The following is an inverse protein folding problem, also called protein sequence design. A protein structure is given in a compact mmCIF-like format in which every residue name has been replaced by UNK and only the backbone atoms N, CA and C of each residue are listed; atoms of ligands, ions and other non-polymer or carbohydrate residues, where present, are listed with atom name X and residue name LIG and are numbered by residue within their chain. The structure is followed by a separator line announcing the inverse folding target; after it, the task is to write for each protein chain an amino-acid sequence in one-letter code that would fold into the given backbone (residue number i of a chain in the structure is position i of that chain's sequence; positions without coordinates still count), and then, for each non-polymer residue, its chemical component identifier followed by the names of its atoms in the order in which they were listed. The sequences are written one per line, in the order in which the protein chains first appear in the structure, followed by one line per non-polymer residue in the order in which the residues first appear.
data_IF_697167629679
#
_entry.id   IF_697167629679
#
_cell.length_a   1.000
_cell.length_b   1.000
_cell.length_c   1.000
_cell.angle_alpha   90.00
_cell.angle_beta   90.00
_cell.angle_gamma   90.00
#
_symmetry.space_group_name_H-M   'P 1'
#
loop_
_entity.id
_entity.type
_entity.pdbx_description
1 polymer ?
#
# COMPACT_ATOMS: atom_id res chain seq x y z
N UNK A 1 -30.61 -11.87 62.82
CA UNK A 1 -29.54 -12.58 61.50
C UNK A 1 -29.81 -11.06 60.44
N UNK A 2 -28.81 -10.54 61.04
CA UNK A 2 -28.32 -9.38 60.05
C UNK A 2 -27.53 -9.46 58.72
N UNK A 3 -28.25 -9.33 57.53
CA UNK A 3 -27.70 -9.57 56.52
C UNK A 3 -26.97 -8.46 55.71
N UNK A 4 -25.77 -8.35 55.55
CA UNK A 4 -24.56 -7.55 55.56
C UNK A 4 -24.94 -7.22 54.44
N UNK A 5 -25.02 -5.36 54.36
CA UNK A 5 -25.14 -4.54 53.22
C UNK A 5 -23.70 -4.13 52.07
N UNK A 6 -22.69 -5.06 52.53
CA UNK A 6 -21.14 -4.88 52.14
C UNK A 6 -21.56 -5.68 50.96
N UNK A 7 -21.74 -6.60 50.99
CA UNK A 7 -21.82 -8.19 50.05
C UNK A 7 -22.36 -7.69 48.66
N UNK A 8 -23.54 -7.26 48.95
CA UNK A 8 -24.85 -6.62 47.93
C UNK A 8 -24.12 -5.51 46.94
N UNK A 9 -23.33 -4.16 47.73
CA UNK A 9 -22.51 -3.60 47.09
C UNK A 9 -21.55 -4.09 46.18
N UNK A 10 -20.72 -4.74 46.59
CA UNK A 10 -19.56 -5.43 45.45
C UNK A 10 -19.91 -6.01 44.62
N UNK A 11 -20.86 -7.31 45.02
CA UNK A 11 -21.79 -7.93 43.29
C UNK A 11 -22.72 -6.69 42.40
N UNK A 12 -22.69 -5.84 42.94
CA UNK A 12 -23.38 -4.53 41.72
C UNK A 12 -22.30 -4.02 41.31
N UNK A 13 -21.44 -3.47 41.55
CA UNK A 13 -20.23 -3.29 41.02
C UNK A 13 -19.51 -4.42 40.07
N UNK A 14 -19.71 -5.85 40.43
CA UNK A 14 -19.16 -6.63 39.90
C UNK A 14 -19.70 -6.90 38.59
N UNK A 15 -21.27 -6.62 38.41
CA UNK A 15 -21.76 -6.99 37.42
C UNK A 15 -21.77 -5.71 37.03
N UNK A 16 -22.22 -4.51 37.22
CA UNK A 16 -21.78 -3.23 36.49
C UNK A 16 -20.49 -3.14 35.49
N UNK A 17 -19.44 -3.66 36.07
CA UNK A 17 -18.70 -3.75 35.26
C UNK A 17 -18.27 -5.45 34.23
N UNK A 18 -19.10 -6.05 34.63
CA UNK A 18 -18.93 -7.45 33.58
C UNK A 18 -20.13 -6.47 32.70
N UNK A 19 -21.40 -5.77 32.86
CA UNK A 19 -21.98 -5.48 31.86
C UNK A 19 -21.68 -4.57 30.74
N UNK A 20 -21.01 -4.06 31.19
CA UNK A 20 -20.10 -2.59 30.55
C UNK A 20 -18.70 -3.63 29.20
N UNK A 21 -18.24 -4.11 30.12
CA UNK A 21 -17.63 -4.95 29.29
C UNK A 21 -18.29 -6.20 28.30
N UNK A 22 -19.72 -6.59 28.13
CA UNK A 22 -20.66 -7.37 27.49
C UNK A 22 -21.32 -5.70 26.35
N UNK A 23 -21.64 -5.03 26.90
CA UNK A 23 -21.76 -3.77 26.35
C UNK A 23 -20.49 -3.30 25.10
N UNK A 24 -19.72 -3.00 25.38
CA UNK A 24 -18.66 -3.16 24.47
C UNK A 24 -18.47 -3.78 23.15
N UNK A 25 -18.83 -5.18 23.63
CA UNK A 25 -19.20 -6.74 22.61
C UNK A 25 -20.38 -6.45 21.74
N UNK A 26 -21.28 -5.45 21.66
CA UNK A 26 -22.06 -5.37 21.64
C UNK A 26 -22.67 -4.25 20.15
N UNK A 27 -21.55 -3.46 20.36
CA UNK A 27 -21.94 -2.31 19.36
C UNK A 27 -20.92 -2.50 18.19
N UNK A 28 -20.83 -3.51 17.50
CA UNK A 28 -20.26 -4.10 16.35
C UNK A 28 -21.46 -4.95 15.55
N UNK A 29 -22.15 -5.22 15.64
CA UNK A 29 -23.23 -6.50 15.29
C UNK A 29 -24.45 -5.34 14.38
N UNK A 30 -23.94 -4.50 13.58
CA UNK A 30 -24.18 -4.42 12.01
C UNK A 30 -23.68 -5.68 11.05
N UNK A 31 -24.50 -5.84 10.52
CA UNK A 31 -24.15 -6.79 9.72
C UNK A 31 -23.49 -6.10 8.51
N UNK A 32 -21.66 -6.31 8.18
CA UNK A 32 -20.72 -5.21 7.81
C UNK A 32 -21.01 -5.67 6.51
N UNK A 33 -20.93 -4.49 5.55
CA UNK A 33 -20.65 -4.82 4.06
C UNK A 33 -19.79 -5.38 3.64
N UNK A 34 -19.64 -6.83 2.88
CA UNK A 34 -18.67 -7.25 1.92
C UNK A 34 -18.10 -6.49 1.36
N UNK A 35 -16.67 -6.48 1.13
CA UNK A 35 -15.78 -5.59 0.08
C UNK A 35 -16.30 -6.18 -1.41
N UNK A 36 -17.32 -5.74 -1.68
CA UNK A 36 -17.77 -6.11 -2.96
C UNK A 36 -17.41 -5.19 -4.09
N UNK A 37 -16.67 -5.78 -5.32
CA UNK A 37 -16.68 -4.49 -6.24
C UNK A 37 -15.56 -4.02 -6.62
N UNK A 38 -14.16 -3.98 -5.78
CA UNK A 38 -13.23 -3.49 -6.02
C UNK A 38 -12.66 -3.59 -7.27
N UNK A 39 -11.80 -2.92 -8.29
CA UNK A 39 -11.38 -2.79 -9.60
C UNK A 39 -10.10 -3.89 -9.29
N UNK A 40 -10.31 -5.30 -10.34
CA UNK A 40 -8.76 -6.19 -10.33
C UNK A 40 -7.55 -5.32 -11.56
N UNK A 41 -8.50 -4.60 -12.27
CA UNK A 41 -7.70 -4.04 -13.71
C UNK A 41 -6.62 -2.63 -12.90
N UNK A 42 -5.73 -2.00 -14.35
CA UNK A 42 -5.52 -0.86 -14.44
C UNK A 42 -6.42 0.38 -13.95
N UNK A 43 -5.91 1.52 -12.75
CA UNK A 43 -6.46 2.56 -13.29
C UNK A 43 -6.86 2.90 -14.51
N UNK A 44 -8.08 3.97 -14.70
CA UNK A 44 -8.63 4.25 -16.14
C UNK A 44 -8.12 5.14 -16.81
N UNK A 45 -7.12 6.33 -15.83
CA UNK A 45 -6.59 7.03 -16.62
C UNK A 45 -4.57 6.46 -16.47
N UNK A 46 -4.48 5.16 -16.26
CA UNK A 46 -3.39 4.57 -16.87
C UNK A 46 -2.71 5.06 -18.18
N UNK A 47 -1.66 5.52 -18.36
CA UNK A 47 -0.76 6.17 -19.58
C UNK A 47 -0.42 5.06 -20.67
N UNK A 48 -0.74 3.92 -20.75
CA UNK A 48 -0.35 3.18 -21.24
C UNK A 48 -0.07 3.20 -22.74
N UNK A 49 -0.17 4.32 -23.23
CA UNK A 49 -0.30 4.65 -24.83
C UNK A 49 0.45 5.57 -25.29
N UNK A 50 1.27 6.21 -24.01
CA UNK A 50 2.36 6.98 -24.16
C UNK A 50 3.67 6.04 -23.90
N UNK A 51 3.60 5.20 -23.26
CA UNK A 51 4.95 3.63 -23.34
C UNK A 51 4.15 2.90 -25.04
N UNK A 52 3.40 2.72 -25.42
CA UNK A 52 3.58 1.95 -26.47
C UNK A 52 4.15 2.86 -27.43
N UNK A 53 3.77 3.97 -27.76
CA UNK A 53 4.46 5.57 -28.78
C UNK A 53 5.67 4.94 -28.57
N UNK A 54 6.47 5.40 -27.10
CA UNK A 54 7.54 4.61 -27.06
C UNK A 54 8.65 3.95 -27.56
N UNK A 55 7.61 2.93 -27.05
CA UNK A 55 8.32 1.21 -27.55
C UNK A 55 8.17 1.24 -28.81
N UNK A 56 7.13 1.74 -29.60
CA UNK A 56 6.95 1.79 -31.60
C UNK A 56 8.10 2.11 -31.78
N UNK A 57 8.60 3.52 -30.96
CA UNK A 57 9.49 4.60 -31.35
C UNK A 57 11.13 4.06 -31.18
N UNK A 58 11.33 2.53 -30.52
CA UNK A 58 12.36 1.76 -30.05
C UNK A 58 12.81 2.52 -29.24
N UNK A 59 11.91 3.10 -28.23
CA UNK A 59 12.56 3.45 -26.55
C UNK A 59 12.54 2.24 -25.44
N UNK A 60 13.16 2.19 -24.76
CA UNK A 60 13.25 1.60 -23.61
C UNK A 60 12.21 1.41 -22.67
N UNK A 61 11.46 0.72 -23.10
CA UNK A 61 10.64 0.52 -21.91
C UNK A 61 10.41 -0.44 -21.43
N UNK A 62 10.18 -0.96 -20.16
CA UNK A 62 10.11 -2.18 -19.45
C UNK A 62 8.21 -1.88 -18.85
N UNK A 63 8.28 -3.14 -18.73
CA UNK A 63 6.74 -3.72 -18.11
C UNK A 63 7.35 -4.24 -16.40
N UNK A 64 6.23 -3.78 -15.58
CA UNK A 64 7.18 -4.61 -14.24
C UNK A 64 6.47 -5.92 -14.31
N UNK A 65 7.15 -6.71 -13.61
CA UNK A 65 6.74 -8.26 -12.97
C UNK A 65 6.21 -8.27 -11.66
N UNK A 66 5.06 -7.98 -11.19
CA UNK A 66 4.30 -8.08 -9.91
C UNK A 66 4.46 -9.27 -9.47
N UNK A 67 4.91 -10.72 -9.95
CA UNK A 67 5.35 -12.02 -8.66
C UNK A 67 6.68 -11.27 -8.05
N UNK A 68 7.52 -10.55 -8.57
CA UNK A 68 8.91 -9.72 -8.33
C UNK A 68 9.40 -8.91 -7.70
N UNK A 69 8.09 -8.33 -7.57
CA UNK A 69 7.93 -6.70 -7.00
C UNK A 69 7.08 -6.66 -5.66
N UNK A 70 8.02 -5.77 -5.00
CA UNK A 70 6.99 -6.28 -4.09
C UNK A 70 7.20 -4.14 -2.95
N UNK A 71 6.12 -3.83 -2.42
CA UNK A 71 6.04 -2.61 -1.37
C UNK A 71 5.65 -3.69 -0.07
N UNK A 72 6.95 -2.97 1.06
CA UNK A 72 6.32 -2.89 2.30
C UNK A 72 6.12 -1.62 2.95
N UNK A 73 4.98 -2.08 4.42
CA UNK A 73 4.77 -0.33 4.76
C UNK A 73 4.75 -1.37 6.18
N UNK A 74 5.67 -0.53 7.28
CA UNK A 74 5.85 -0.71 8.71
C UNK A 74 4.60 0.39 8.74
N UNK A 75 3.91 -0.13 9.91
CA UNK A 75 2.78 0.47 10.59
C UNK A 75 2.95 0.27 12.19
N UNK A 76 3.60 1.95 12.52
CA UNK A 76 3.77 1.73 14.40
C UNK A 76 2.21 1.79 15.02
N UNK A 77 2.53 1.53 16.15
CA UNK A 77 1.64 1.98 17.11
C UNK A 77 2.10 3.32 18.61
N UNK A 78 1.47 4.16 18.35
CA UNK A 78 1.41 5.26 19.35
C UNK A 78 0.32 5.91 20.55
N UNK A 79 0.55 6.66 21.21
CA UNK A 79 0.14 6.82 22.14
C UNK A 79 0.20 6.22 23.57
N UNK A 80 -0.26 7.07 24.36
CA UNK A 80 0.07 6.53 26.22
C UNK A 80 -0.19 4.96 26.16
N UNK A 81 -1.09 4.32 25.85
CA UNK A 81 -1.29 3.06 25.63
C UNK A 81 -0.94 1.84 24.53
N UNK A 82 -0.27 2.60 23.78
CA UNK A 82 1.08 2.27 22.59
C UNK A 82 0.96 0.62 22.79
N UNK A 83 1.84 0.36 24.11
CA UNK A 83 2.03 -1.18 24.53
C UNK A 83 1.03 -2.07 24.53
N UNK A 84 -0.09 -1.62 24.63
CA UNK A 84 -1.11 -2.85 24.26
C UNK A 84 -1.51 -3.23 23.14
N UNK A 85 -1.38 -2.04 21.82
CA UNK A 85 -1.35 -2.58 20.88
C UNK A 85 -0.13 -3.46 19.99
N UNK A 86 -0.49 -3.19 18.51
CA UNK A 86 0.65 -4.16 17.86
C UNK A 86 1.42 -2.95 17.06
N UNK A 87 2.46 -3.00 16.39
CA UNK A 87 2.79 -2.61 15.28
C UNK A 87 2.17 -3.75 14.08
N UNK A 88 2.26 -3.34 12.97
CA UNK A 88 2.03 -4.03 11.77
C UNK A 88 2.81 -3.85 10.49
N UNK A 89 2.97 -4.84 9.94
CA UNK A 89 3.28 -4.76 8.83
C UNK A 89 2.19 -4.89 7.50
N UNK A 90 2.11 -3.79 6.53
CA UNK A 90 1.29 -4.39 5.45
C UNK A 90 2.24 -4.57 4.17
N UNK A 91 1.40 -5.35 2.99
CA UNK A 91 2.33 -5.74 1.94
C UNK A 91 1.30 -5.67 0.42
N UNK A 92 2.28 -5.08 -0.48
CA UNK A 92 1.44 -5.43 -2.01
C UNK A 92 2.49 -6.45 -2.55
N UNK A 93 2.03 -7.51 -3.33
CA UNK A 93 2.75 -7.90 -3.85
C UNK A 93 1.93 -8.11 -5.75
N UNK A 94 1.62 -7.09 -5.61
CA UNK A 94 0.64 -6.91 -6.61
C UNK A 94 0.86 -5.57 -7.85
N UNK A 95 2.52 -4.94 -7.73
CA UNK A 95 2.75 -3.87 -8.36
C UNK A 95 2.45 -4.55 -9.49
N UNK A 96 1.94 -3.05 -10.68
CA UNK A 96 1.67 -3.25 -11.94
C UNK A 96 2.73 -1.90 -12.48
N UNK A 97 2.64 -2.11 -13.72
CA UNK A 97 3.38 -0.35 -14.20
C UNK A 97 4.47 -0.59 -15.19
N UNK A 98 4.29 0.57 -15.88
CA UNK A 98 5.45 0.43 -17.26
C UNK A 98 6.31 1.69 -16.59
N UNK A 99 7.57 1.11 -17.43
CA UNK A 99 9.04 1.92 -17.29
C UNK A 99 9.54 2.55 -18.56
N UNK A 100 9.81 3.59 -18.68
CA UNK A 100 10.81 4.18 -19.94
C UNK A 100 11.94 5.32 -19.64
N UNK A 101 13.23 4.52 -20.05
CA UNK A 101 14.09 5.18 -19.97
C UNK A 101 14.79 6.08 -21.51
N UNK A 102 14.96 7.43 -21.77
CA UNK A 102 15.33 7.77 -22.88
C UNK A 102 16.48 8.04 -23.32
N UNK A 103 17.10 8.23 -24.26
CA UNK A 103 18.25 7.98 -24.88
C UNK A 103 19.38 9.41 -23.77
N UNK A 104 18.86 10.35 -23.17
CA UNK A 104 19.73 11.26 -22.62
C UNK A 104 19.65 10.73 -21.36
N UNK A 105 19.05 9.80 -21.02
CA UNK A 105 18.91 9.31 -19.17
C UNK A 105 18.20 9.36 -18.47
N UNK A 106 17.22 10.10 -19.10
CA UNK A 106 15.66 10.63 -18.31
C UNK A 106 15.26 9.42 -18.04
N UNK A 107 13.92 9.21 -17.06
CA UNK A 107 13.53 7.86 -16.65
C UNK A 107 12.32 8.60 -16.07
N UNK A 108 11.10 7.91 -16.95
CA UNK A 108 10.10 7.31 -16.15
C UNK A 108 9.43 6.60 -16.04
N UNK A 109 8.14 6.42 -14.56
CA UNK A 109 7.45 5.50 -14.66
C UNK A 109 6.23 5.51 -14.24
N UNK A 110 4.73 4.86 -14.68
CA UNK A 110 3.84 4.90 -14.21
C UNK A 110 3.59 3.55 -13.30
N UNK A 111 3.46 3.12 -11.85
CA UNK A 111 3.26 2.32 -11.10
C UNK A 111 1.81 2.87 -10.44
N UNK A 112 1.24 1.38 -10.17
CA UNK A 112 0.41 1.17 -9.67
C UNK A 112 0.44 -0.14 -8.83
N UNK A 113 -1.04 -0.29 -7.87
CA UNK A 113 -1.43 -1.33 -7.13
C UNK A 113 -3.31 -1.25 -6.88
N UNK A 114 -3.70 -2.11 -7.11
CA UNK A 114 -4.91 -2.24 -6.05
C UNK A 114 -5.25 -2.18 -4.42
N UNK A 115 -5.66 -1.32 -3.87
CA UNK A 115 -5.70 -1.45 -2.36
C UNK A 115 -6.40 -2.97 -2.01
N UNK A 116 -7.18 -3.57 -2.72
CA UNK A 116 -7.60 -4.61 -2.81
C UNK A 116 -7.03 -5.74 -2.47
N UNK A 117 -5.26 -5.66 -3.19
CA UNK A 117 -4.41 -6.80 -2.96
C UNK A 117 -3.75 -6.90 -2.01
N UNK A 118 -3.63 -5.82 -0.84
CA UNK A 118 -2.68 -5.41 -0.05
C UNK A 118 -3.03 -6.93 0.73
N UNK A 119 -2.12 -7.16 1.64
CA UNK A 119 -2.43 -8.16 2.70
C UNK A 119 -1.66 -7.31 4.08
N UNK A 120 -2.41 -7.86 5.11
CA UNK A 120 -1.76 -7.44 6.39
C UNK A 120 -0.75 -8.46 7.17
N UNK A 121 0.33 -8.47 8.04
CA UNK A 121 0.76 -9.38 8.89
C UNK A 121 1.15 -10.47 8.77
N UNK A 122 1.49 -11.05 7.08
CA UNK A 122 1.97 -12.06 6.74
C UNK A 122 3.46 -12.57 7.84
N UNK A 123 3.31 -13.66 7.85
CA UNK A 123 4.12 -14.38 9.16
C UNK A 123 5.66 -14.11 8.63
N UNK A 124 5.91 -13.98 7.67
CA UNK A 124 7.65 -14.32 7.20
C UNK A 124 7.45 -12.37 6.90
N UNK A 125 7.05 -11.61 6.89
CA UNK A 125 7.56 -10.32 7.01
C UNK A 125 6.91 -9.61 8.18
N UNK A 126 5.96 -10.31 9.38
CA UNK A 126 6.43 -9.91 10.57
C UNK A 126 7.50 -10.59 11.24
N UNK A 127 8.34 -11.34 11.03
CA UNK A 127 9.47 -11.91 11.39
C UNK A 127 10.49 -11.18 11.12
N UNK A 128 10.77 -10.96 9.50
CA UNK A 128 11.79 -9.98 9.49
C UNK A 128 11.93 -8.39 9.67
N UNK A 129 10.87 -7.77 10.20
CA UNK A 129 10.28 -6.82 10.92
C UNK A 129 10.82 -6.86 12.89
N UNK A 130 11.21 -7.77 12.73
CA UNK A 130 11.32 -8.65 14.53
C UNK A 130 9.84 -8.24 15.22
N UNK A 131 8.86 -8.40 14.47
CA UNK A 131 7.36 -8.66 15.15
C UNK A 131 7.45 -10.00 15.71
N UNK A 132 7.67 -10.13 16.81
CA UNK A 132 7.57 -11.28 17.48
C UNK A 132 6.11 -11.65 17.69
N UNK A 133 5.72 -11.28 18.02
CA UNK A 133 3.77 -11.49 18.46
C UNK A 133 3.07 -11.90 17.34
N UNK A 134 2.79 -13.50 17.47
CA UNK A 134 1.59 -13.94 16.90
C UNK A 134 0.29 -13.25 16.49
N UNK A 135 -0.34 -13.06 15.60
CA UNK A 135 -1.83 -12.13 15.42
C UNK A 135 -2.88 -13.70 15.04
N UNK A 136 -3.51 -13.60 15.62
CA UNK A 136 -4.30 -14.83 14.89
C UNK A 136 -5.27 -13.66 13.46
N UNK A 137 -5.59 -14.89 12.73
CA UNK A 137 -6.21 -14.87 11.60
C UNK A 137 -7.08 -13.63 11.75
N UNK A 138 -8.05 -13.69 12.51
CA UNK A 138 -9.55 -13.15 13.02
C UNK A 138 -8.84 -11.33 12.89
N UNK A 139 -7.77 -11.27 13.98
CA UNK A 139 -6.89 -9.80 13.93
C UNK A 139 -6.55 -8.96 12.99
N UNK A 140 -5.87 -10.27 12.10
CA UNK A 140 -5.32 -9.97 10.80
C UNK A 140 -6.61 -9.26 9.91
N UNK A 141 -7.30 -10.03 9.39
CA UNK A 141 -8.84 -9.64 8.94
C UNK A 141 -9.48 -8.64 9.17
N UNK A 142 -9.26 -8.14 10.95
CA UNK A 142 -9.85 -6.90 11.31
C UNK A 142 -9.29 -6.09 10.78
N UNK A 143 -8.18 -5.89 11.34
CA UNK A 143 -7.17 -5.19 10.82
C UNK A 143 -6.90 -4.71 9.87
N UNK A 144 -7.18 -5.25 8.58
CA UNK A 144 -7.22 -5.38 6.79
C UNK A 144 -8.72 -4.78 6.94
N UNK A 145 -9.51 -5.13 7.15
CA UNK A 145 -10.50 -4.69 7.15
C UNK A 145 -10.82 -2.91 7.84
N UNK A 146 -10.64 -2.68 9.11
CA UNK A 146 -10.07 -1.24 9.28
C UNK A 146 -9.79 -0.49 8.28
N UNK A 147 -8.33 -0.95 7.90
CA UNK A 147 -7.37 -0.10 7.16
C UNK A 147 -8.10 0.09 5.69
N UNK A 148 -8.63 -1.06 5.03
CA UNK A 148 -9.54 -0.70 3.65
C UNK A 148 -10.66 0.12 4.02
N UNK A 149 -11.66 -0.28 5.00
CA UNK A 149 -12.88 0.97 4.94
C UNK A 149 -12.37 1.82 5.80
N UNK A 150 -11.91 2.40 6.55
CA UNK A 150 -12.26 3.22 7.43
C UNK A 150 -11.07 4.58 7.46
N UNK A 151 -9.97 4.14 6.85
CA UNK A 151 -8.53 5.02 6.77
C UNK A 151 -8.54 4.90 5.28
N UNK A 152 -8.23 4.17 4.21
CA UNK A 152 -7.95 4.33 3.01
C UNK A 152 -9.19 4.23 2.36
N UNK A 153 -10.44 4.27 2.37
CA UNK A 153 -11.42 4.04 1.65
C UNK A 153 -11.63 3.64 0.50
N UNK A 154 -11.04 2.37 0.68
CA UNK A 154 -10.74 1.76 -0.85
C UNK A 154 -11.94 1.70 -2.17
N UNK A 155 -13.16 1.68 -1.61
CA UNK A 155 -14.28 1.81 -2.20
C UNK A 155 -14.16 2.83 -3.12
N UNK A 156 -13.95 4.05 -2.58
CA UNK A 156 -14.11 5.43 -3.07
C UNK A 156 -12.50 5.81 -4.14
N UNK A 157 -12.00 4.94 -3.23
CA UNK A 157 -10.34 4.99 -3.61
C UNK A 157 -9.45 4.12 -4.05
N UNK A 158 -9.48 3.37 -5.13
CA UNK A 158 -9.76 1.95 -4.75
C UNK A 158 -7.99 1.79 -5.18
N UNK A 159 -7.19 2.01 -5.75
CA UNK A 159 -5.40 2.81 -5.99
C UNK A 159 -4.48 3.45 -5.46
N UNK A 160 -3.55 2.88 -5.14
CA UNK A 160 -2.06 3.74 -5.10
C UNK A 160 -1.59 3.75 -5.88
N UNK A 161 -0.92 4.64 -6.82
CA UNK A 161 -0.72 5.40 -7.88
C UNK A 161 1.20 6.05 -7.77
N UNK A 162 1.81 5.48 -8.34
CA UNK A 162 3.31 6.52 -8.40
C UNK A 162 3.39 6.77 -9.61
N UNK A 163 4.06 8.32 -10.11
CA UNK A 163 4.40 8.40 -11.53
C UNK A 163 6.00 9.06 -11.24
N UNK A 164 6.98 8.67 -11.38
CA UNK A 164 8.00 8.81 -11.79
C UNK A 164 7.97 10.36 -12.46
N UNK A 165 8.75 11.27 -12.35
CA UNK A 165 8.57 12.16 -12.83
C UNK A 165 10.00 13.21 -13.32
N UNK A 166 10.77 12.62 -12.76
CA UNK A 166 12.17 12.62 -12.67
C UNK A 166 13.60 11.82 -12.39
N UNK A 167 14.54 11.07 -12.57
CA UNK A 167 15.16 10.68 -12.33
C UNK A 167 16.74 11.20 -12.08
N UNK A 168 17.43 11.46 -11.15
CA UNK A 168 18.60 12.22 -10.76
C UNK A 168 19.43 10.92 -10.76
N UNK A 169 20.35 10.56 -11.79
CA UNK A 169 21.03 8.81 -11.12
C UNK A 169 22.54 9.69 -10.97
N UNK A 170 23.02 9.32 -10.00
CA UNK A 170 24.38 9.75 -9.00
C UNK A 170 25.29 9.07 -8.79
N UNK A 171 26.15 8.34 -9.36
CA UNK A 171 27.13 7.35 -9.14
C UNK A 171 25.86 5.68 -8.81
N UNK A 172 25.95 5.28 -7.78
CA UNK A 172 25.01 3.78 -6.78
C UNK A 172 24.18 4.38 -6.59
N UNK A 173 23.67 5.77 -6.55
CA UNK A 173 22.27 5.79 -5.61
C UNK A 173 21.89 7.32 -6.82
N UNK A 174 20.21 6.95 -6.89
CA UNK A 174 19.38 7.70 -7.68
C UNK A 174 18.37 8.34 -6.46
N UNK A 175 18.02 9.59 -6.81
CA UNK A 175 17.05 10.43 -6.47
C UNK A 175 15.80 10.40 -7.05
N UNK A 176 14.89 9.94 -7.06
CA UNK A 176 13.64 9.72 -7.63
C UNK A 176 12.65 10.65 -7.68
N UNK A 177 12.06 11.99 -8.22
CA UNK A 177 11.30 12.62 -8.16
C UNK A 177 9.85 12.03 -8.59
N UNK A 178 8.97 11.46 -7.89
CA UNK A 178 7.99 11.00 -7.80
C UNK A 178 6.70 11.63 -7.17
N UNK A 179 5.09 11.35 -8.19
CA UNK A 179 4.25 11.50 -7.87
C UNK A 179 3.19 10.81 -6.96
N UNK A 180 3.12 10.62 -5.77
CA UNK A 180 2.54 9.40 -5.09
C UNK A 180 0.68 10.32 -5.03
N UNK A 181 0.30 9.11 -5.43
CA UNK A 181 -1.35 9.54 -5.28
C UNK A 181 -2.17 8.39 -4.15
N UNK A 182 -2.25 8.57 -3.16
CA UNK A 182 -3.44 7.74 -1.91
C UNK A 182 -4.57 8.21 -1.74
N UNK A 183 -5.47 7.92 -1.74
CA UNK A 183 -6.84 8.45 -0.78
C UNK A 183 -7.26 9.91 -1.59
N UNK A 184 -7.18 9.70 -3.10
CA UNK A 184 -7.27 10.79 -4.11
C UNK A 184 -6.76 12.03 -3.79
N UNK A 185 -5.74 12.16 -3.07
CA UNK A 185 -4.88 12.97 -2.76
C UNK A 185 -3.32 13.26 -3.46
N UNK A 186 -2.71 13.57 -4.30
CA UNK A 186 -1.63 13.83 -4.66
C UNK A 186 -0.56 14.45 -4.10
N UNK A 187 0.47 13.97 -4.05
CA UNK A 187 1.75 14.74 -3.26
C UNK A 187 2.95 14.31 -3.87
N UNK A 188 4.28 15.45 -3.80
CA UNK A 188 5.47 14.93 -4.59
C UNK A 188 6.28 14.51 -3.43
N UNK A 189 7.61 13.86 -4.05
CA UNK A 189 8.29 12.97 -2.69
C UNK A 189 9.87 12.94 -3.91
N UNK A 190 11.03 13.24 -2.49
CA UNK A 190 12.58 12.70 -3.51
C UNK A 190 12.41 11.52 -3.13
N UNK A 191 12.39 10.26 -3.43
CA UNK A 191 12.64 9.07 -2.88
C UNK A 191 14.15 8.15 -3.23
N UNK A 192 15.09 8.28 -2.45
CA UNK A 192 16.11 7.08 -2.48
C UNK A 192 16.08 6.51 -2.54
N UNK A 193 16.78 6.15 -3.96
CA UNK A 193 16.74 4.58 -4.61
C UNK A 193 18.29 4.24 -5.19
N UNK A 194 18.06 3.03 -5.20
CA UNK A 194 19.05 1.92 -6.19
C UNK A 194 18.46 1.66 -7.30
N UNK A 195 19.11 2.15 -8.47
CA UNK A 195 18.48 1.14 -9.57
C UNK A 195 19.51 0.92 -10.48
N UNK A 196 19.20 -0.17 -10.87
CA UNK A 196 20.00 -0.81 -11.32
C UNK A 196 19.48 -1.80 -13.12
N UNK A 197 20.11 -0.99 -14.23
CA UNK A 197 19.39 -1.25 -15.02
C UNK A 197 20.51 -1.99 -16.38
N UNK A 198 19.73 -3.01 -17.39
CA UNK A 198 20.57 -3.30 -18.20
C UNK A 198 19.29 -3.51 -19.13
N UNK A 199 19.74 -4.11 -20.37
CA UNK A 199 18.82 -4.35 -21.50
C UNK A 199 17.91 -4.79 -21.83
N UNK A 200 17.56 -6.00 -20.79
CA UNK A 200 16.47 -6.45 -20.83
C UNK A 200 15.89 -6.34 -18.92
N UNK A 201 16.08 -5.95 -18.07
CA UNK A 201 15.84 -5.65 -16.91
C UNK A 201 15.84 -4.53 -16.15
N UNK A 202 15.24 -4.38 -15.48
CA UNK A 202 15.00 -2.70 -14.63
C UNK A 202 14.92 -3.56 -13.35
N UNK A 203 15.58 -3.02 -11.99
CA UNK A 203 15.53 -2.97 -10.30
C UNK A 203 15.38 -1.78 -10.02
N UNK A 204 14.88 -1.64 -9.29
CA UNK A 204 14.25 -0.42 -8.23
C UNK A 204 14.42 -0.88 -6.95
N UNK A 205 14.95 -0.26 -6.05
CA UNK A 205 14.81 -0.46 -4.67
C UNK A 205 15.46 0.43 -3.19
N UNK A 206 14.22 0.61 -2.39
CA UNK A 206 14.77 1.83 -1.82
C UNK A 206 13.58 2.22 -0.46
N UNK A 207 13.62 3.10 0.27
CA UNK A 207 12.96 3.27 0.97
C UNK A 207 12.25 4.43 1.55
N UNK A 208 11.51 4.80 2.09
CA UNK A 208 11.09 6.00 2.62
C UNK A 208 9.94 6.24 3.77
N UNK A 209 10.00 7.79 4.01
CA UNK A 209 8.26 8.21 4.88
C UNK A 209 6.99 8.74 4.37
N UNK A 210 5.90 8.28 4.53
CA UNK A 210 4.99 8.73 4.15
C UNK A 210 4.43 9.37 5.61
N UNK A 211 3.71 10.56 5.78
CA UNK A 211 2.62 10.55 6.67
C UNK A 211 1.18 10.48 6.19
N UNK A 212 0.35 9.70 6.96
CA UNK A 212 -1.22 9.27 6.34
C UNK A 212 -2.19 10.63 6.35
N UNK A 213 -1.94 11.55 7.29
CA UNK A 213 -2.84 13.21 7.20
C UNK A 213 -1.94 13.97 5.93
N UNK A 214 -1.05 13.89 5.14
CA UNK A 214 -0.90 14.49 4.08
C UNK A 214 -1.53 13.94 3.01
N UNK A 215 -2.18 12.80 2.36
CA UNK A 215 -3.54 12.07 2.18
C UNK A 215 -4.63 12.45 2.47
N UNK A 216 -4.57 13.49 3.45
CA UNK A 216 -6.29 13.95 4.36
C UNK A 216 -6.65 12.24 5.34
N UNK A 217 -6.28 11.21 4.94
CA UNK A 217 -6.45 10.24 5.79
C UNK A 217 -6.45 10.23 7.23
N UNK A 218 -7.18 9.91 8.60
CA UNK A 218 -7.01 10.12 9.61
C UNK A 218 -6.40 8.47 10.02
N UNK A 219 -5.52 8.80 10.77
CA UNK A 219 -4.52 7.39 11.64
C UNK A 219 -5.70 6.94 12.20
N UNK A 220 -5.79 5.61 12.38
CA UNK A 220 -6.78 4.66 12.86
C UNK A 220 -6.28 4.93 14.72
N UNK A 221 -7.56 5.68 15.68
CA UNK A 221 -7.42 5.04 16.78
C UNK A 221 -8.72 4.37 18.01
N UNK A 222 -8.35 4.37 18.79
CA UNK A 222 -9.20 3.82 19.65
C UNK A 222 -9.01 4.14 21.20
N UNK A 223 -9.89 4.21 22.28
CA UNK A 223 -10.12 4.28 23.24
C UNK A 223 -9.59 6.11 23.97
N UNK A 224 -10.24 6.84 22.74
CA UNK A 224 -10.18 7.98 22.83
C UNK A 224 -8.75 8.80 22.82
N UNK A 225 -8.21 7.67 21.83
CA UNK A 225 -6.64 8.62 21.17
C UNK A 225 -5.76 7.78 22.25
N UNK A 226 -5.78 6.92 23.03
CA UNK A 226 -4.67 6.62 23.90
C UNK A 226 -4.29 5.21 23.24
N UNK A 227 -4.65 4.72 22.14
CA UNK A 227 -4.00 3.82 21.21
C UNK A 227 -4.35 4.24 20.10
N UNK A 228 -3.08 4.38 19.24
CA UNK A 228 -3.42 5.02 17.71
C UNK A 228 -2.13 4.39 17.30
N UNK A 229 -2.75 4.55 15.70
CA UNK A 229 -1.71 3.68 14.79
C UNK A 229 -0.79 5.37 14.28
N UNK A 230 0.81 5.17 14.43
CA UNK A 230 1.34 6.72 14.07
C UNK A 230 0.99 7.39 12.94
N UNK A 231 1.12 8.09 12.40
CA UNK A 231 0.78 8.96 11.48
C UNK A 231 1.99 9.05 10.21
N UNK A 232 2.99 8.76 10.65
CA UNK A 232 4.38 8.51 9.86
C UNK A 232 4.71 7.04 9.70
N UNK A 233 4.46 6.19 8.23
CA UNK A 233 4.57 5.03 8.11
C UNK A 233 6.03 5.04 7.12
N UNK A 234 6.68 3.83 7.47
CA UNK A 234 7.75 3.66 6.65
C UNK A 234 7.62 2.83 5.54
N UNK A 235 8.21 3.36 4.36
CA UNK A 235 8.06 1.98 2.89
C UNK A 235 9.34 1.73 2.66
N UNK A 236 9.16 0.53 2.13
CA UNK A 236 10.43 -0.04 1.37
C UNK A 236 9.55 -0.76 0.09
N UNK A 237 10.69 -0.45 -0.92
CA UNK A 237 10.14 -1.09 -2.17
C UNK A 237 11.23 -2.33 -2.87
N UNK A 238 11.19 -3.16 -3.19
CA UNK A 238 11.70 -3.62 -4.65
C UNK A 238 10.86 -4.29 -5.30
N UNK A 239 10.72 -3.17 -7.05
CA UNK A 239 10.59 -3.24 -7.98
C UNK A 239 11.38 -4.04 -9.40
N UNK A 240 10.54 -4.55 -9.59
CA UNK A 240 11.39 -5.47 -11.33
C UNK A 240 10.64 -5.50 -12.70
N UNK A 241 11.38 -4.91 -13.21
CA UNK A 241 10.65 -5.19 -14.26
C UNK A 241 11.72 -5.46 -15.58
N UNK A 242 11.14 -5.85 -16.47
CA UNK A 242 11.55 -6.81 -18.14
C UNK A 242 10.97 -5.86 -19.26
N UNK A 243 12.13 -5.64 -20.06
CA UNK A 243 11.82 -5.50 -21.06
C UNK A 243 10.68 -5.60 -21.83
N UNK A 244 9.57 -4.93 -22.10
CA UNK A 244 8.26 -4.74 -22.74
C UNK A 244 8.60 -4.84 -24.60
N UNK A 245 8.77 -5.84 -24.81
CA UNK A 245 8.93 -5.91 -26.23
C UNK A 245 7.76 -6.17 -26.81
N UNK A 246 6.88 -5.28 -27.68
CA UNK A 246 5.84 -5.00 -28.52
C UNK A 246 6.17 -5.54 -30.16
N UNK A 247 5.64 -6.42 -30.44
CA UNK A 247 5.65 -6.70 -31.88
C UNK A 247 5.64 -5.56 -32.60
N UNK A 248 5.71 -4.96 -33.37
CA UNK A 248 5.86 -3.29 -33.85
C UNK A 248 4.34 -4.05 -34.78
N UNK A 249 3.35 -3.23 -35.02
CA UNK A 249 2.70 -3.44 -36.08
C UNK A 249 3.27 -3.02 -37.45
N UNK A 250 2.84 -3.91 -38.62
CA UNK A 250 3.31 -4.58 -39.88
C UNK A 250 3.16 -3.04 -40.26
N UNK A 251 4.42 -2.31 -41.04
CA UNK A 251 4.24 -0.33 -41.50
C UNK A 251 3.25 -0.46 -42.66
N UNK A 252 3.18 0.92 -42.82
CA UNK A 252 1.89 0.87 -43.72
C UNK A 252 2.39 0.55 -45.67
N UNK A 253 3.56 0.10 -45.37
CA UNK A 253 4.25 0.24 -46.81
C UNK A 253 4.07 -1.30 -47.23
N UNK A 254 3.53 -2.24 -46.54
CA UNK A 254 3.40 -3.26 -47.46
C UNK A 254 2.02 -3.95 -48.08
N UNK A 255 0.75 -2.71 -47.83
CA UNK A 255 -0.13 -2.73 -48.05
C UNK A 255 -0.13 -2.45 -49.75
N UNK A 256 0.42 -2.01 -50.48
CA UNK A 256 0.80 -1.42 -51.92
C UNK A 256 1.46 -2.28 -52.79
N UNK A 257 2.15 -3.52 -52.42
CA UNK A 257 2.70 -4.90 -53.48
C UNK A 257 1.80 -5.74 -53.66
N UNK A 258 0.25 -5.64 -53.36
CA UNK A 258 -0.42 -6.79 -53.77
C UNK A 258 -1.38 -6.85 -54.60
N UNK A 259 -1.68 -5.59 -55.44
CA UNK A 259 -2.89 -5.75 -56.37
C UNK A 259 -2.03 -5.59 -57.77
#
# INVERSE_FOLDING_TARGET
MKWSSSARRDEIRAAALAVGLVMLALVGCAPLRPLTGLPEGAPPDFPAAAYRRAAAAGGAVYRVDPERSRVVVHVHRAGRLAKLGHDHVVASHAVQGLAARGAGGEGRADLYFALASLRVDEPELRAAAGLEKELSDSDVEATRRNMLQKVLEAEGHPYVRLRVTAVDEQAAHAIVSARLSVHGVTREFEIPAEIIASDGALRARGAFRVRQTDFGMTPYSALGGALRVADELDVRFDVRATRWRFAAAPSPAEEIDGM
#
